data_IF_458768758275
#
_entry.id   IF_458768758275
#
_cell.length_a   1.000
_cell.length_b   1.000
_cell.length_c   1.000
_cell.angle_alpha   90.00
_cell.angle_beta   90.00
_cell.angle_gamma   90.00
#
_symmetry.space_group_name_H-M   'P 1'
#
loop_
_entity.id
_entity.type
_entity.pdbx_description
1 polymer ?
#
# COMPACT_ATOMS: atom_id res chain seq x y z
N UNK A 1 33.44 24.56 -3.02
CA UNK A 1 34.84 24.54 -1.82
C UNK A 1 33.38 24.68 -0.78
N UNK A 2 33.15 23.43 0.38
CA UNK A 2 32.35 23.62 1.06
C UNK A 2 33.14 24.49 2.10
N UNK A 3 32.33 26.13 3.03
CA UNK A 3 32.22 26.59 3.80
C UNK A 3 32.70 26.19 5.26
N UNK A 4 32.00 25.01 5.59
CA UNK A 4 31.65 24.28 6.49
C UNK A 4 32.05 22.74 6.82
N UNK A 5 32.25 22.48 5.43
CA UNK A 5 32.68 20.76 5.62
C UNK A 5 30.97 20.17 5.11
N UNK A 6 30.39 21.08 5.10
CA UNK A 6 28.60 20.74 4.25
C UNK A 6 28.74 20.76 3.03
N UNK A 7 28.17 19.78 2.68
CA UNK A 7 28.19 19.53 0.88
C UNK A 7 26.55 19.99 0.21
N UNK A 8 26.55 20.95 -0.45
CA UNK A 8 24.96 21.24 -1.29
C UNK A 8 25.19 21.06 -2.40
N UNK A 9 24.16 20.40 -2.96
CA UNK A 9 23.80 19.97 -4.38
C UNK A 9 22.27 20.38 -5.00
N UNK A 10 22.20 21.36 -5.84
CA UNK A 10 21.30 22.03 -6.27
C UNK A 10 20.85 21.35 -7.36
N UNK A 11 19.64 20.64 -7.15
CA UNK A 11 19.09 19.71 -8.47
C UNK A 11 17.77 20.64 -8.77
N UNK A 12 17.11 19.99 -9.98
CA UNK A 12 15.99 20.65 -10.49
C UNK A 12 14.72 20.60 -9.56
N UNK A 13 14.66 19.58 -8.82
CA UNK A 13 13.36 19.21 -7.71
C UNK A 13 13.95 19.54 -6.73
N UNK A 14 14.70 19.55 -6.09
CA UNK A 14 14.93 19.55 -4.32
C UNK A 14 16.83 19.98 -4.67
N UNK A 15 16.78 20.46 -3.60
CA UNK A 15 18.48 21.10 -2.78
C UNK A 15 18.60 19.67 -1.96
N UNK A 16 19.51 19.16 -2.03
CA UNK A 16 20.83 18.27 -0.56
C UNK A 16 21.37 19.28 -0.12
N UNK A 17 21.33 18.75 1.03
CA UNK A 17 22.26 19.23 1.94
C UNK A 17 23.13 18.12 2.60
N UNK A 18 24.42 17.85 3.02
CA UNK A 18 24.74 16.98 3.52
C UNK A 18 26.00 17.63 4.54
N UNK A 19 25.61 16.99 5.98
CA UNK A 19 26.80 17.96 6.97
C UNK A 19 27.98 17.18 7.49
N UNK A 20 27.13 15.52 6.66
CA UNK A 20 28.24 14.61 7.55
C UNK A 20 27.16 13.21 8.11
N UNK A 21 26.60 13.79 8.91
CA UNK A 21 25.41 12.82 9.50
C UNK A 21 23.93 13.60 9.44
N UNK A 22 23.88 14.14 8.91
CA UNK A 22 22.36 14.48 7.99
C UNK A 22 22.49 14.30 6.58
N UNK A 23 21.21 13.99 5.78
CA UNK A 23 20.86 14.38 4.66
C UNK A 23 19.60 15.00 4.60
N UNK A 24 19.61 16.31 4.45
CA UNK A 24 18.63 17.07 3.94
C UNK A 24 18.03 17.58 2.77
N UNK A 25 16.57 17.24 2.64
CA UNK A 25 15.98 17.13 0.87
C UNK A 25 15.14 18.53 1.18
N UNK A 26 15.58 19.59 0.39
CA UNK A 26 14.22 20.54 0.45
C UNK A 26 13.98 20.65 -0.63
N UNK A 27 12.31 20.76 -1.11
CA UNK A 27 11.61 20.82 -2.47
C UNK A 27 11.19 22.63 -2.05
N UNK A 28 11.10 22.81 -4.09
CA UNK A 28 10.17 23.70 -4.10
C UNK A 28 8.81 23.64 -3.98
N UNK A 29 7.52 24.48 -3.14
CA UNK A 29 6.55 24.07 -2.67
C UNK A 29 5.78 24.44 -3.38
N UNK A 30 4.63 24.51 -3.15
CA UNK A 30 3.31 23.94 -4.31
C UNK A 30 3.29 25.83 -5.44
N UNK A 31 3.66 26.84 -4.66
CA UNK A 31 3.69 27.74 -5.01
C UNK A 31 5.09 28.29 -5.91
N UNK A 32 5.98 27.40 -6.48
CA UNK A 32 6.47 26.99 -7.76
C UNK A 32 7.33 28.16 -7.99
N UNK A 33 8.04 29.45 -7.20
CA UNK A 33 8.72 30.46 -7.57
C UNK A 33 9.58 31.29 -6.43
N UNK A 34 9.12 30.97 -5.72
CA UNK A 34 9.80 31.45 -4.15
C UNK A 34 9.72 31.06 -3.47
N UNK A 35 11.05 30.74 -3.32
CA UNK A 35 12.34 29.91 -2.49
C UNK A 35 11.39 28.46 -1.99
N UNK A 36 12.43 27.85 -1.49
CA UNK A 36 12.20 26.33 -0.80
C UNK A 36 11.54 26.52 0.38
N UNK A 37 10.04 26.05 -0.10
CA UNK A 37 9.03 26.44 1.50
C UNK A 37 8.35 24.95 2.00
N UNK A 38 8.85 24.18 1.46
CA UNK A 38 8.18 22.86 1.68
C UNK A 38 8.83 22.59 2.93
N UNK A 39 8.23 21.63 3.91
CA UNK A 39 8.85 21.07 5.37
C UNK A 39 10.16 19.74 4.81
N UNK A 40 11.44 20.14 5.01
CA UNK A 40 12.32 19.76 4.34
C UNK A 40 12.40 18.52 5.13
N UNK A 41 12.85 17.05 3.78
CA UNK A 41 13.02 15.99 4.40
C UNK A 41 14.20 15.70 5.59
N UNK A 42 14.37 15.22 6.72
CA UNK A 42 16.01 14.92 7.13
C UNK A 42 16.20 13.23 7.26
N UNK A 43 17.20 13.33 6.52
CA UNK A 43 17.56 11.32 6.83
C UNK A 43 18.48 11.62 7.41
N UNK A 44 18.65 10.57 8.07
CA UNK A 44 20.08 10.03 9.28
C UNK A 44 20.66 9.61 8.38
N UNK A 45 22.02 10.40 8.00
CA UNK A 45 23.02 9.50 7.08
C UNK A 45 23.55 8.33 7.79
N UNK A 46 23.67 7.76 8.48
CA UNK A 46 23.80 6.30 9.11
C UNK A 46 22.87 5.62 9.01
N UNK A 47 21.35 6.18 8.52
CA UNK A 47 20.36 4.96 8.12
C UNK A 47 20.55 4.88 6.73
N UNK A 48 21.24 5.05 6.21
CA UNK A 48 21.80 5.12 4.33
C UNK A 48 22.01 4.03 4.56
N UNK A 49 21.96 2.71 3.58
CA UNK A 49 22.52 1.53 3.45
C UNK A 49 22.95 1.56 1.93
N UNK A 50 22.29 2.30 1.01
CA UNK A 50 22.86 2.68 0.01
C UNK A 50 22.70 3.66 -1.03
N UNK A 51 23.21 4.22 -1.70
CA UNK A 51 23.10 5.71 -2.83
C UNK A 51 22.64 5.08 -4.36
N UNK A 52 21.85 5.26 -4.58
CA UNK A 52 21.35 5.00 -5.75
C UNK A 52 21.35 6.10 -6.92
N UNK A 53 22.27 6.35 -8.42
CA UNK A 53 22.89 7.21 -8.89
C UNK A 53 23.16 6.73 -9.97
N UNK A 54 21.29 7.55 -10.99
CA UNK A 54 21.33 7.41 -12.26
C UNK A 54 22.40 8.82 -13.22
N UNK A 55 23.04 8.34 -13.82
CA UNK A 55 23.68 9.57 -14.60
C UNK A 55 22.87 10.21 -15.54
N UNK A 56 22.58 11.69 -15.74
CA UNK A 56 21.51 12.19 -16.53
C UNK A 56 22.23 11.73 -18.08
N UNK A 57 21.45 12.11 -19.17
CA UNK A 57 21.85 11.58 -20.33
C UNK A 57 21.09 12.57 -21.60
N UNK A 58 21.39 12.68 -22.76
CA UNK A 58 21.19 14.05 -23.34
C UNK A 58 19.76 13.83 -23.81
N UNK A 59 18.45 12.95 -23.08
CA UNK A 59 17.03 12.25 -23.27
C UNK A 59 16.55 12.53 -22.18
N UNK A 60 17.33 12.38 -21.06
CA UNK A 60 16.56 12.29 -19.58
C UNK A 60 17.65 12.89 -18.27
N UNK A 61 16.61 13.42 -17.59
CA UNK A 61 17.61 14.01 -15.78
C UNK A 61 18.45 13.01 -15.23
N UNK A 62 19.14 12.59 -14.79
CA UNK A 62 19.87 12.09 -13.69
C UNK A 62 18.93 12.27 -12.29
N UNK A 63 19.04 10.93 -11.74
CA UNK A 63 18.80 10.97 -10.41
C UNK A 63 19.44 10.63 -9.50
N UNK A 64 19.64 11.02 -8.22
CA UNK A 64 19.98 10.32 -6.92
C UNK A 64 19.18 9.77 -5.91
N UNK A 65 19.25 8.83 -5.39
CA UNK A 65 18.15 8.94 -3.86
C UNK A 65 19.08 7.95 -3.30
N UNK A 66 18.48 7.94 -1.80
CA UNK A 66 19.06 7.65 -0.40
C UNK A 66 18.31 6.53 0.04
N UNK A 67 18.78 5.17 -0.09
CA UNK A 67 17.76 3.79 0.49
C UNK A 67 18.22 4.35 2.13
N UNK A 68 16.94 3.80 2.70
CA UNK A 68 16.70 3.34 4.35
C UNK A 68 15.57 2.14 4.44
N UNK A 69 16.17 1.51 5.45
CA UNK A 69 15.53 0.56 5.93
C UNK A 69 14.02 1.36 6.00
N UNK A 70 13.01 0.41 5.19
CA UNK A 70 11.32 0.97 5.53
C UNK A 70 11.09 2.04 4.59
N UNK A 71 12.11 2.69 3.48
CA UNK A 71 12.22 3.01 2.51
C UNK A 71 12.43 2.58 1.41
N UNK A 72 11.69 1.77 0.62
CA UNK A 72 12.68 0.82 -0.33
C UNK A 72 12.15 1.94 -1.63
N UNK A 73 12.75 1.90 -3.06
CA UNK A 73 13.14 2.70 -3.58
C UNK A 73 11.45 2.68 -4.50
N UNK A 74 11.21 3.70 -5.01
CA UNK A 74 9.83 3.84 -5.70
C UNK A 74 10.77 4.13 -6.94
N UNK A 75 10.84 3.30 -8.13
CA UNK A 75 11.62 3.25 -9.03
C UNK A 75 10.59 4.31 -10.08
N UNK A 76 8.91 4.61 -9.72
CA UNK A 76 7.86 5.28 -10.50
C UNK A 76 7.64 6.43 -9.47
N UNK A 77 8.92 7.93 -9.66
CA UNK A 77 8.11 8.76 -8.95
C UNK A 77 9.13 9.43 -8.40
N UNK A 78 9.26 10.82 -8.02
CA UNK A 78 10.05 11.64 -7.15
C UNK A 78 9.46 10.93 -5.79
N UNK A 79 9.86 9.92 -4.90
CA UNK A 79 9.48 9.80 -3.74
C UNK A 79 10.22 11.10 -2.87
N UNK A 80 10.14 11.03 -1.24
CA UNK A 80 10.86 11.90 -0.12
C UNK A 80 12.38 12.36 -0.62
N UNK A 81 13.13 10.85 -0.99
CA UNK A 81 14.52 10.43 -0.19
C UNK A 81 15.43 11.11 -1.70
N UNK A 82 14.48 11.45 -2.78
CA UNK A 82 15.03 11.51 -4.16
C UNK A 82 15.27 12.61 -4.83
N UNK A 83 15.95 13.21 -5.56
CA UNK A 83 16.32 14.26 -6.22
C UNK A 83 16.95 14.23 -7.67
N UNK A 84 15.88 14.70 -8.56
CA UNK A 84 16.23 14.67 -10.18
C UNK A 84 17.27 15.99 -9.88
N UNK A 85 18.24 15.81 -11.50
CA UNK A 85 18.97 16.72 -11.64
C UNK A 85 19.58 17.06 -13.15
N UNK A 86 20.11 17.97 -13.69
CA UNK A 86 20.36 17.88 -14.77
C UNK A 86 22.00 17.37 -14.96
N UNK A 87 21.98 17.50 -16.81
CA UNK A 87 23.65 17.30 -17.17
C UNK A 87 24.37 18.19 -16.24
N UNK A 88 24.05 19.32 -16.24
CA UNK A 88 25.06 20.70 -15.72
C UNK A 88 24.94 20.35 -14.43
N UNK A 89 23.64 20.22 -13.75
CA UNK A 89 24.13 19.56 -11.96
C UNK A 89 24.86 18.80 -11.67
N UNK A 90 25.39 17.68 -12.25
CA UNK A 90 25.60 16.33 -12.56
C UNK A 90 26.77 16.15 -11.40
N UNK A 91 27.86 17.22 -11.69
CA UNK A 91 29.16 17.68 -10.73
C UNK A 91 29.45 17.63 -9.40
N UNK A 92 27.91 18.19 -8.58
CA UNK A 92 27.76 18.60 -7.55
C UNK A 92 26.70 16.98 -6.78
N UNK A 93 26.06 16.39 -7.77
CA UNK A 93 25.40 15.22 -7.01
C UNK A 93 26.58 14.05 -7.51
N UNK A 94 27.49 14.48 -8.32
CA UNK A 94 28.72 12.87 -7.77
C UNK A 94 29.61 13.01 -6.64
N UNK A 95 29.77 14.78 -6.43
CA UNK A 95 30.40 14.89 -5.23
C UNK A 95 29.87 14.67 -3.71
N UNK A 96 28.58 14.61 -4.24
CA UNK A 96 27.54 14.44 -2.75
C UNK A 96 27.51 12.51 -2.72
N UNK A 97 27.57 12.35 -3.45
CA UNK A 97 27.15 10.90 -3.90
C UNK A 97 28.57 10.20 -3.62
N UNK A 98 29.54 10.53 -3.88
CA UNK A 98 30.55 10.05 -3.26
C UNK A 98 31.18 10.32 -1.80
N UNK A 99 30.65 11.42 -1.28
CA UNK A 99 30.84 11.62 0.37
C UNK A 99 30.22 11.36 1.19
N UNK A 100 28.91 10.34 1.14
CA UNK A 100 27.83 9.68 1.23
C UNK A 100 28.56 8.05 1.40
N UNK A 101 28.97 7.98 0.20
CA UNK A 101 29.24 6.31 -0.05
C UNK A 101 30.84 6.09 0.53
N UNK A 102 31.67 6.91 0.82
CA UNK A 102 32.25 7.25 1.87
C UNK A 102 32.24 7.05 3.56
N UNK A 103 30.94 7.62 3.95
CA UNK A 103 30.74 7.60 5.06
C UNK A 103 30.04 6.17 5.44
N UNK A 104 29.13 5.73 4.09
CA UNK A 104 28.31 4.09 4.44
C UNK A 104 30.08 3.06 4.55
N UNK A 105 31.14 3.35 4.05
CA UNK A 105 32.15 2.43 3.56
C UNK A 105 32.63 2.27 5.07
N UNK A 106 32.39 3.26 5.72
CA UNK A 106 33.36 3.69 6.94
C UNK A 106 33.15 3.38 8.32
N UNK A 107 31.74 2.98 8.08
CA UNK A 107 31.06 2.30 9.70
C UNK A 107 31.40 1.03 9.62
N UNK A 108 31.35 0.74 10.99
CA UNK A 108 31.95 -0.52 11.54
C UNK A 108 31.16 -2.13 10.96
N UNK A 109 31.39 -2.75 11.15
CA UNK A 109 30.86 -4.17 10.83
C UNK A 109 29.67 -4.47 11.22
N UNK A 110 29.93 -4.09 12.79
CA UNK A 110 28.64 -4.18 13.72
C UNK A 110 27.58 -3.31 13.11
N UNK A 111 28.22 -2.03 12.74
CA UNK A 111 27.17 -1.11 12.40
C UNK A 111 26.20 -1.47 10.97
N UNK A 112 26.73 -2.07 9.96
CA UNK A 112 26.52 -2.42 9.03
C UNK A 112 25.53 -3.82 9.21
N UNK A 113 25.73 -4.77 9.92
CA UNK A 113 25.02 -5.86 10.56
C UNK A 113 23.72 -5.53 10.95
N UNK A 114 23.86 -4.24 11.99
CA UNK A 114 22.20 -3.96 12.69
C UNK A 114 21.60 -3.44 12.07
N UNK A 115 22.11 -2.39 10.71
CA UNK A 115 20.96 -1.84 9.53
C UNK A 115 20.59 -3.26 8.60
N UNK A 116 21.18 -4.22 8.47
CA UNK A 116 20.54 -5.61 7.42
C UNK A 116 19.77 -5.95 8.27
N UNK A 117 19.97 -6.23 9.74
CA UNK A 117 18.91 -6.62 10.82
C UNK A 117 17.72 -5.88 10.67
N UNK A 118 17.83 -4.40 10.72
CA UNK A 118 16.68 -3.60 10.22
C UNK A 118 16.08 -3.58 9.33
N UNK A 119 16.83 -3.32 8.17
CA UNK A 119 16.17 -3.87 6.81
C UNK A 119 15.92 -4.64 6.39
N UNK A 120 16.07 -5.79 6.96
CA UNK A 120 15.29 -7.13 7.14
C UNK A 120 13.75 -7.66 7.94
N UNK A 121 13.91 -6.85 8.76
CA UNK A 121 13.11 -6.66 9.81
C UNK A 121 11.61 -6.02 9.15
N UNK A 122 11.72 -4.55 8.60
CA UNK A 122 11.08 -3.91 7.90
C UNK A 122 10.74 -4.73 6.13
N UNK A 123 11.45 -5.91 5.99
CA UNK A 123 11.09 -6.31 4.55
C UNK A 123 9.87 -7.15 5.39
N UNK A 124 10.49 -7.92 6.31
CA UNK A 124 9.69 -8.66 6.55
C UNK A 124 8.00 -8.14 7.28
N UNK A 125 8.22 -7.10 7.91
CA UNK A 125 6.69 -6.63 8.35
C UNK A 125 5.91 -5.88 6.82
N UNK A 126 6.91 -5.80 6.05
CA UNK A 126 5.91 -5.14 4.36
C UNK A 126 5.42 -6.31 3.76
N UNK A 127 5.96 -7.48 4.17
CA UNK A 127 5.84 -8.33 3.19
C UNK A 127 4.23 -9.09 4.11
N UNK A 128 4.27 -9.21 5.14
CA UNK A 128 3.15 -9.13 5.92
C UNK A 128 1.93 -8.27 5.38
N UNK A 129 2.61 -7.03 5.99
CA UNK A 129 1.28 -6.06 5.57
C UNK A 129 0.86 -6.63 3.81
N UNK A 130 2.06 -6.83 3.14
CA UNK A 130 1.07 -6.75 1.06
C UNK A 130 0.56 -8.25 1.33
N UNK A 131 1.12 -8.80 2.51
CA UNK A 131 0.31 -10.25 1.94
C UNK A 131 -1.87 -9.99 2.49
N UNK A 132 -1.38 -8.91 3.33
CA UNK A 132 -3.27 -9.01 3.93
C UNK A 132 -3.10 -7.98 3.44
N UNK A 133 -3.05 -7.83 2.20
CA UNK A 133 -4.52 -6.76 1.00
C UNK A 133 -4.35 -7.43 0.21
N UNK A 134 -4.08 -8.99 -0.01
CA UNK A 134 -5.14 -9.30 -1.22
C UNK A 134 -6.27 -8.68 -1.24
N UNK A 135 -6.85 -7.63 -2.32
CA UNK A 135 -7.89 -7.10 -2.16
C UNK A 135 -9.07 -7.88 -3.01
N UNK A 136 -9.70 -8.71 -2.80
CA UNK A 136 -10.76 -9.50 -3.66
C UNK A 136 -11.98 -9.19 -3.44
N UNK A 137 -12.47 -8.61 -4.83
CA UNK A 137 -13.38 -8.25 -4.89
C UNK A 137 -14.39 -8.96 -5.77
N UNK A 138 -16.26 -8.43 -5.61
CA UNK A 138 -17.38 -8.88 -6.49
C UNK A 138 -18.34 -8.16 -6.60
N UNK A 139 -18.99 -7.99 -7.37
CA UNK A 139 -19.61 -6.85 -7.72
C UNK A 139 -20.11 -5.76 -6.69
N UNK A 140 -18.80 -4.64 -6.19
CA UNK A 140 -18.45 -3.79 -5.65
C UNK A 140 -18.32 -4.10 -4.28
N UNK A 141 -18.21 -5.44 -3.76
CA UNK A 141 -18.00 -5.85 -2.50
C UNK A 141 -16.31 -5.97 -2.32
N UNK A 142 -15.57 -5.76 -1.09
CA UNK A 142 -14.50 -5.85 -1.60
C UNK A 142 -13.55 -6.20 -0.27
N UNK A 143 -12.82 -7.24 0.23
CA UNK A 143 -12.26 -7.99 1.54
C UNK A 143 -10.94 -7.54 1.41
N UNK A 144 -10.55 -6.80 2.47
CA UNK A 144 -8.89 -6.28 2.45
C UNK A 144 -8.70 -6.09 3.90
N UNK A 145 -7.70 -6.44 4.57
CA UNK A 145 -6.70 -6.75 5.79
C UNK A 145 -7.87 -6.29 6.47
N UNK A 146 -8.55 -7.53 6.58
CA UNK A 146 -9.44 -7.20 7.95
C UNK A 146 -10.68 -6.74 7.54
N UNK A 147 -11.12 -6.08 6.70
CA UNK A 147 -12.59 -5.68 6.25
C UNK A 147 -13.16 -5.67 5.19
N UNK A 148 -14.71 -6.06 5.50
CA UNK A 148 -15.42 -6.23 4.72
C UNK A 148 -15.95 -4.77 3.96
N UNK A 149 -15.80 -4.28 2.93
CA UNK A 149 -16.01 -3.28 2.39
C UNK A 149 -17.67 -2.98 1.10
N UNK A 150 -18.58 -2.29 1.84
CA UNK A 150 -19.81 -2.38 0.56
C UNK A 150 -19.76 -0.88 -0.03
N UNK A 151 -20.62 -0.69 -1.11
CA UNK A 151 -21.09 0.26 -1.49
C UNK A 151 -21.55 1.83 0.02
N UNK A 152 -22.22 1.58 0.98
CA UNK A 152 -22.29 2.03 2.06
C UNK A 152 -21.76 1.99 3.08
N UNK A 153 -20.48 1.37 3.42
CA UNK A 153 -19.72 1.04 4.40
C UNK A 153 -18.66 0.17 4.23
N UNK A 154 -18.18 0.16 5.54
CA UNK A 154 -16.86 -0.73 5.38
C UNK A 154 -17.24 -1.55 7.48
N UNK A 155 -17.08 -2.83 7.58
CA UNK A 155 -16.82 -3.54 8.49
C UNK A 155 -15.88 -4.54 8.79
N UNK A 156 -15.73 -5.10 9.99
CA UNK A 156 -14.77 -5.76 10.02
C UNK A 156 -15.19 -7.50 10.02
N UNK A 157 -14.14 -7.97 8.80
CA UNK A 157 -14.65 -9.37 8.41
C UNK A 157 -13.97 -9.99 9.60
N UNK A 158 -13.82 -9.78 10.90
CA UNK A 158 -13.16 -10.88 11.68
C UNK A 158 -14.67 -12.00 12.42
N UNK A 159 -13.97 -13.35 12.68
CA UNK A 159 -14.78 -14.09 12.56
C UNK A 159 -16.46 -14.23 11.94
N UNK A 160 -16.24 -13.89 10.57
CA UNK A 160 -17.44 -13.59 9.46
C UNK A 160 -17.08 -14.97 8.60
N UNK A 161 -18.87 -15.28 8.29
CA UNK A 161 -18.99 -16.52 7.53
C UNK A 161 -19.53 -16.35 6.34
N UNK A 162 -18.96 -16.57 4.84
CA UNK A 162 -19.42 -16.86 3.29
C UNK A 162 -20.21 -18.03 3.05
N UNK A 163 -21.24 -18.34 2.50
CA UNK A 163 -22.20 -18.95 1.99
C UNK A 163 -22.31 -18.60 0.35
N UNK A 164 -22.38 -19.46 -0.32
CA UNK A 164 -22.54 -19.27 -2.17
C UNK A 164 -23.39 -20.54 -2.20
N UNK A 165 -24.78 -19.72 -2.41
CA UNK A 165 -25.92 -20.47 -3.43
C UNK A 165 -26.23 -20.32 -4.75
N UNK A 166 -26.22 -21.41 -5.06
CA UNK A 166 -26.75 -21.02 -7.04
C UNK A 166 -28.51 -20.90 -6.67
N UNK A 167 -29.09 -20.13 -7.53
CA UNK A 167 -30.11 -20.18 -7.90
C UNK A 167 -30.82 -20.81 -8.55
N UNK A 168 -29.75 -22.43 -9.38
CA UNK A 168 -30.77 -23.09 -10.44
C UNK A 168 -30.85 -24.39 -8.86
N UNK A 169 -30.09 -24.25 -7.94
CA UNK A 169 -30.54 -25.39 -6.93
C UNK A 169 -31.67 -25.13 -6.04
N UNK A 170 -32.79 -26.94 -6.66
CA UNK A 170 -34.25 -27.04 -5.60
C UNK A 170 -33.84 -27.20 -4.22
N UNK A 171 -32.56 -27.34 -3.87
CA UNK A 171 -32.63 -27.74 -2.18
C UNK A 171 -33.43 -26.58 -1.33
N UNK A 172 -33.76 -26.82 -0.36
CA UNK A 172 -34.61 -25.86 0.50
C UNK A 172 -33.28 -24.95 0.72
N UNK A 173 -33.94 -23.30 0.64
CA UNK A 173 -32.78 -22.57 0.76
C UNK A 173 -32.71 -22.43 2.13
N UNK A 174 -31.37 -22.34 2.75
CA UNK A 174 -30.81 -21.85 3.79
C UNK A 174 -30.63 -20.29 4.13
N UNK A 175 -30.73 -19.87 2.86
CA UNK A 175 -31.44 -18.24 2.73
C UNK A 175 -32.96 -18.21 3.97
N UNK A 176 -33.24 -19.36 4.26
CA UNK A 176 -34.88 -19.07 4.90
C UNK A 176 -34.25 -19.03 6.58
N UNK A 177 -32.73 -19.66 6.99
CA UNK A 177 -32.43 -19.75 8.20
C UNK A 177 -31.71 -18.27 8.71
N UNK A 178 -31.00 -17.15 8.20
CA UNK A 178 -30.76 -16.26 7.98
C UNK A 178 -31.62 -15.05 8.47
N UNK A 179 -32.83 -15.33 7.58
CA UNK A 179 -33.79 -14.55 7.92
C UNK A 179 -35.21 -14.03 9.55
N UNK A 180 -34.51 -15.11 10.22
CA UNK A 180 -35.26 -15.14 11.81
C UNK A 180 -34.21 -14.19 12.64
N UNK A 181 -32.97 -13.47 12.13
CA UNK A 181 -32.69 -12.71 13.04
C UNK A 181 -31.59 -11.41 12.50
N UNK A 182 -31.00 -11.67 10.52
CA UNK A 182 -30.08 -10.35 10.34
C UNK A 182 -31.36 -9.02 10.08
N UNK A 183 -30.29 -8.20 10.35
CA UNK A 183 -31.12 -6.78 10.51
C UNK A 183 -30.32 -6.62 8.73
N UNK A 184 -30.86 -6.32 7.61
CA UNK A 184 -30.45 -6.20 6.66
C UNK A 184 -29.76 -4.77 6.68
N UNK A 185 -28.88 -3.55 6.52
CA UNK A 185 -28.64 -2.24 7.15
C UNK A 185 -28.03 -1.90 6.05
N UNK A 186 -29.49 -1.20 5.02
CA UNK A 186 -29.45 -0.42 3.50
C UNK A 186 -30.78 0.29 3.23
N UNK A 187 -30.65 1.14 2.34
CA UNK A 187 -32.24 1.54 2.35
C UNK A 187 -32.91 0.68 1.45
N UNK A 188 -32.46 -0.41 0.99
CA UNK A 188 -33.04 -1.04 0.61
C UNK A 188 -33.89 -3.10 1.25
N UNK A 189 -33.24 -2.75 2.33
CA UNK A 189 -33.27 -3.63 3.46
C UNK A 189 -34.50 -3.53 3.98
N UNK A 190 -35.60 -4.28 2.99
CA UNK A 190 -36.96 -3.97 3.89
C UNK A 190 -37.31 -5.53 3.82
N UNK A 191 -36.97 -6.75 5.15
CA UNK A 191 -37.44 -8.34 5.12
C UNK A 191 -38.08 -8.59 3.56
N UNK A 192 -37.03 -9.49 3.44
CA UNK A 192 -36.99 -10.61 2.01
C UNK A 192 -37.34 -11.58 3.06
N UNK A 193 -38.69 -11.63 3.45
CA UNK A 193 -39.49 -13.02 4.47
C UNK A 193 -40.36 -13.56 3.38
N UNK A 194 -40.65 -12.58 2.63
CA UNK A 194 -42.01 -13.31 1.28
C UNK A 194 -41.84 -13.24 -0.06
N UNK A 195 -41.02 -12.99 -0.46
CA UNK A 195 -41.07 -13.10 -1.58
C UNK A 195 -39.26 -13.10 -2.73
N UNK A 196 -38.41 -13.15 -1.97
CA UNK A 196 -37.39 -14.06 -2.90
C UNK A 196 -37.78 -15.08 -3.81
N UNK A 197 -38.03 -14.35 -5.07
CA UNK A 197 -38.55 -15.65 -6.06
C UNK A 197 -37.38 -15.72 -6.76
N UNK A 198 -36.60 -17.41 -6.23
CA UNK A 198 -35.39 -17.66 -6.73
C UNK A 198 -35.27 -17.91 -8.15
N UNK A 199 -34.12 -16.44 -8.56
CA UNK A 199 -33.90 -16.71 -10.04
C UNK A 199 -32.82 -17.44 -10.59
N UNK A 200 -33.13 -18.83 -10.84
CA UNK A 200 -32.26 -20.08 -11.62
C UNK A 200 -31.21 -18.85 -12.34
N UNK A 201 -31.66 -17.90 -12.98
CA UNK A 201 -30.47 -17.27 -13.86
C UNK A 201 -29.85 -16.48 -12.91
N UNK A 202 -29.45 -16.44 -11.44
CA UNK A 202 -28.67 -15.88 -10.82
C UNK A 202 -28.21 -17.04 -9.78
N UNK A 203 -26.65 -16.05 -8.76
CA UNK A 203 -26.31 -17.18 -8.05
C UNK A 203 -26.07 -15.84 -6.78
N UNK A 204 -26.18 -16.67 -5.46
CA UNK A 204 -26.00 -15.42 -4.20
C UNK A 204 -24.74 -16.01 -3.16
N UNK A 205 -24.40 -15.27 -2.91
CA UNK A 205 -23.06 -14.93 -1.79
C UNK A 205 -23.93 -14.48 -0.63
N UNK A 206 -23.95 -15.57 0.11
CA UNK A 206 -24.11 -14.37 1.67
C UNK A 206 -23.06 -14.37 2.74
N UNK A 207 -22.55 -12.85 3.03
CA UNK A 207 -21.90 -13.00 4.00
C UNK A 207 -22.61 -12.61 5.54
N UNK A 208 -22.62 -13.43 6.39
CA UNK A 208 -23.17 -13.23 7.54
C UNK A 208 -21.74 -12.60 8.60
N UNK A 209 -22.04 -11.64 9.60
CA UNK A 209 -21.18 -11.27 10.47
C UNK A 209 -21.54 -11.50 11.91
N UNK A 210 -20.24 -11.62 12.63
CA UNK A 210 -20.52 -11.88 14.21
C UNK A 210 -22.03 -10.86 14.83
N UNK A 211 -22.08 -9.66 14.45
CA UNK A 211 -23.09 -9.25 15.14
C UNK A 211 -24.77 -9.35 14.65
N UNK A 212 -24.67 -10.19 13.98
CA UNK A 212 -26.04 -11.49 12.99
C UNK A 212 -26.32 -10.53 11.99
N UNK A 213 -25.55 -9.55 11.73
CA UNK A 213 -25.96 -8.69 10.44
C UNK A 213 -25.76 -9.77 9.40
N UNK A 214 -26.10 -9.88 8.14
CA UNK A 214 -26.01 -10.45 6.79
C UNK A 214 -25.59 -9.81 5.51
N UNK A 215 -25.17 -9.91 4.78
CA UNK A 215 -25.07 -8.81 3.28
C UNK A 215 -25.08 -10.33 1.99
N UNK A 216 -26.24 -9.78 1.27
CA UNK A 216 -26.27 -11.00 0.57
C UNK A 216 -25.78 -9.93 -1.32
N UNK A 217 -25.19 -10.96 -2.10
CA UNK A 217 -24.48 -9.96 -2.96
C UNK A 217 -25.03 -10.94 -4.29
N UNK A 218 -25.74 -10.64 -5.00
CA UNK A 218 -26.26 -11.26 -6.06
C UNK A 218 -25.14 -11.08 -7.33
N UNK A 219 -24.90 -12.50 -8.24
CA UNK A 219 -24.01 -12.51 -9.52
C UNK A 219 -24.96 -13.43 -10.59
N UNK A 220 -25.05 -13.11 -12.12
CA UNK A 220 -25.12 -13.71 -13.06
C UNK A 220 -25.07 -15.58 -12.89
N UNK A 221 -25.56 -16.19 -13.12
CA UNK A 221 -25.09 -17.85 -13.28
C UNK A 221 -24.09 -17.83 -13.65
N UNK A 222 -23.19 -17.41 -14.54
CA UNK A 222 -22.13 -17.40 -15.44
C UNK A 222 -20.95 -17.17 -14.65
N UNK A 223 -21.00 -16.02 -13.40
CA UNK A 223 -20.18 -15.98 -12.50
C UNK A 223 -20.32 -16.85 -11.44
N UNK A 224 -20.59 -18.27 -11.24
CA UNK A 224 -20.68 -18.81 -10.45
C UNK A 224 -19.27 -19.25 -9.81
N UNK A 225 -18.21 -19.90 -10.72
CA UNK A 225 -16.68 -19.96 -10.21
C UNK A 225 -16.10 -18.71 -9.49
N UNK A 226 -16.63 -17.80 -9.90
CA UNK A 226 -16.43 -16.40 -9.20
C UNK A 226 -16.74 -16.12 -7.99
N UNK A 227 -18.40 -16.48 -8.16
CA UNK A 227 -18.23 -16.20 -6.39
C UNK A 227 -18.53 -17.02 -5.45
N UNK A 228 -18.51 -18.28 -5.68
CA UNK A 228 -17.90 -19.18 -5.08
C UNK A 228 -16.41 -19.33 -3.93
N UNK A 229 -15.50 -19.14 -5.58
CA UNK A 229 -13.94 -17.99 -5.02
C UNK A 229 -14.50 -17.21 -4.11
N UNK A 230 -15.04 -16.47 -4.35
CA UNK A 230 -15.47 -15.13 -3.15
C UNK A 230 -15.54 -15.65 -2.02
N UNK A 231 -16.67 -16.41 -1.85
CA UNK A 231 -16.89 -16.58 -0.71
C UNK A 231 -15.69 -17.57 -0.08
N UNK A 232 -15.22 -18.45 -0.67
CA UNK A 232 -13.96 -19.29 0.06
C UNK A 232 -13.08 -18.55 0.21
N UNK A 233 -12.78 -17.06 -0.01
CA UNK A 233 -11.82 -16.38 0.14
C UNK A 233 -12.08 -15.46 1.42
N UNK A 234 -13.24 -15.15 1.23
CA UNK A 234 -14.27 -14.36 2.71
C UNK A 234 -13.73 -15.35 3.74
N UNK A 235 -14.25 -16.40 3.86
CA UNK A 235 -13.57 -17.79 4.87
C UNK A 235 -12.63 -17.87 5.27
N UNK A 236 -11.44 -17.51 4.43
CA UNK A 236 -9.69 -17.66 4.25
C UNK A 236 -9.62 -16.48 5.32
N UNK A 237 -9.87 -15.43 4.76
CA UNK A 237 -9.83 -14.12 5.47
C UNK A 237 -10.26 -13.52 6.75
N UNK A 238 -11.49 -14.58 6.72
CA UNK A 238 -12.50 -14.30 8.55
C UNK A 238 -11.47 -15.14 9.37
N UNK A 239 -10.97 -16.38 8.88
CA UNK A 239 -10.41 -17.17 9.65
C UNK A 239 -8.95 -16.40 10.33
N UNK A 240 -8.54 -15.73 9.58
CA UNK A 240 -6.69 -15.00 9.73
C UNK A 240 -7.32 -14.14 10.44
N UNK A 241 -8.26 -12.98 10.58
CA UNK A 241 -8.28 -11.65 11.43
C UNK A 241 -8.28 -12.35 12.58
#
# INVERSE_FOLDING_TARGET
MAENGTITADGHTGRVLFDGSTIQIERPGLRGKIGYGGKPTSINANAVTQVWFAHPSEKANGSIAFLTPGHPQVLKGLDSHSVLFTAKQAPHFVELRDAVNALVRSRSEGAKAALAEQAAAHATEKEITSRSFEVISYAGHKVSGGLFATPTGAKSIAGASALFESGADHSRPTLTRIGAGAVIAGPAGAIVGGLFKKNTAKGYVTVEFPDGEAVIIEGPAKDETKMRQFAADVNRIAASS
#
